data_IF_511163288801
#
_entry.id   IF_511163288801
#
_cell.length_a   1.000
_cell.length_b   1.000
_cell.length_c   1.000
_cell.angle_alpha   90.00
_cell.angle_beta   90.00
_cell.angle_gamma   90.00
#
_symmetry.space_group_name_H-M   'P 1'
#
loop_
_entity.id
_entity.type
_entity.pdbx_description
1 polymer ?
#
# COMPACT_ATOMS: atom_id res chain seq x y z
N UNK A 1 -21.35 12.03 17.88
CA UNK A 1 -20.27 11.24 17.48
C UNK A 1 -20.22 10.88 16.26
N UNK A 2 -18.81 10.64 15.91
CA UNK A 2 -18.08 10.32 14.59
C UNK A 2 -18.84 9.01 14.49
N UNK A 3 -18.89 9.11 13.02
CA UNK A 3 -19.56 7.45 12.53
C UNK A 3 -18.09 7.19 12.62
N UNK A 4 -17.42 7.46 12.15
CA UNK A 4 -16.30 6.50 11.96
C UNK A 4 -16.00 6.17 13.37
N UNK A 5 -16.25 6.03 14.61
CA UNK A 5 -16.37 5.47 15.27
C UNK A 5 -16.95 4.03 15.68
N UNK A 6 -17.84 3.52 15.23
CA UNK A 6 -18.57 2.77 15.27
C UNK A 6 -17.84 1.52 13.31
N UNK A 7 -16.74 1.93 13.22
CA UNK A 7 -15.97 1.56 12.28
C UNK A 7 -15.34 -0.25 12.98
N UNK A 8 -15.54 -1.39 12.50
CA UNK A 8 -14.75 -2.41 12.67
C UNK A 8 -14.08 -2.98 11.84
N UNK A 9 -12.61 -2.52 12.55
CA UNK A 9 -11.35 -2.47 12.01
C UNK A 9 -10.57 -3.63 13.14
N UNK A 10 -9.89 -4.44 12.93
CA UNK A 10 -9.22 -5.16 13.72
C UNK A 10 -7.80 -5.10 13.38
N UNK A 11 -7.25 -4.86 13.94
CA UNK A 11 -5.61 -5.62 14.41
C UNK A 11 -5.14 -6.80 14.18
N UNK A 12 -4.60 -6.69 12.69
CA UNK A 12 -4.14 -8.65 12.12
C UNK A 12 -4.65 -8.28 10.92
N UNK A 13 -5.47 -7.51 10.57
CA UNK A 13 -6.20 -7.41 8.82
C UNK A 13 -4.85 -7.38 7.73
N UNK A 14 -5.40 -8.49 7.16
CA UNK A 14 -4.15 -8.34 5.72
C UNK A 14 -4.90 -8.75 4.72
N UNK A 15 -4.11 -8.48 3.52
CA UNK A 15 -4.56 -8.47 2.19
C UNK A 15 -3.29 -8.77 1.14
N UNK A 16 -3.36 -9.25 0.27
CA UNK A 16 -2.11 -9.62 -0.80
C UNK A 16 -2.69 -8.84 -1.92
N UNK A 17 -1.56 -8.61 -2.55
CA UNK A 17 -1.93 -7.51 -3.96
C UNK A 17 -0.92 -8.08 -4.39
N UNK A 18 -1.62 -8.60 -5.89
CA UNK A 18 -0.22 -9.44 -6.80
C UNK A 18 -0.23 -8.76 -8.19
N UNK A 19 0.71 -8.62 -8.86
CA UNK A 19 1.15 -8.53 -10.46
C UNK A 19 1.84 -9.34 -10.88
N UNK A 20 2.21 -8.36 -12.66
CA UNK A 20 3.08 -9.23 -12.85
C UNK A 20 4.08 -8.25 -13.06
N UNK A 21 5.52 -7.91 -12.95
CA UNK A 21 5.97 -6.39 -13.06
C UNK A 21 6.20 -6.46 -15.32
N UNK A 22 5.76 -5.40 -15.62
CA UNK A 22 6.38 -5.42 -16.50
C UNK A 22 6.75 -4.22 -17.00
N UNK A 23 7.26 -3.50 -18.79
CA UNK A 23 8.00 -3.11 -18.85
C UNK A 23 7.88 -1.95 -18.16
N UNK A 24 6.69 -1.00 -18.42
CA UNK A 24 6.34 0.08 -17.44
C UNK A 24 6.53 0.25 -15.74
N UNK A 25 6.62 -0.90 -15.38
CA UNK A 25 7.31 -0.90 -13.87
C UNK A 25 8.60 -0.95 -13.36
N UNK A 26 9.43 -0.75 -14.43
CA UNK A 26 10.70 -0.66 -14.58
C UNK A 26 10.78 1.01 -14.17
N UNK A 27 12.35 0.75 -13.30
CA UNK A 27 12.83 1.99 -12.90
C UNK A 27 13.56 2.65 -14.16
N UNK A 28 13.37 2.49 -14.98
CA UNK A 28 14.15 2.95 -16.38
C UNK A 28 13.00 3.90 -17.09
N UNK A 29 11.52 3.20 -17.31
CA UNK A 29 10.19 3.54 -18.04
C UNK A 29 9.99 4.76 -16.86
N UNK A 30 9.71 4.03 -15.50
CA UNK A 30 9.14 4.95 -14.47
C UNK A 30 10.34 6.45 -14.23
N UNK A 31 11.25 6.62 -14.64
CA UNK A 31 12.57 7.59 -14.23
C UNK A 31 13.38 7.45 -13.28
N UNK A 32 13.14 6.58 -12.34
CA UNK A 32 13.74 6.41 -11.30
C UNK A 32 14.72 5.84 -10.95
N UNK A 33 15.15 5.45 -12.29
CA UNK A 33 16.91 4.85 -12.71
C UNK A 33 16.90 4.17 -14.35
N UNK A 34 17.70 3.55 -13.80
CA UNK A 34 18.27 3.64 -15.34
C UNK A 34 18.26 2.29 -15.53
N UNK A 35 18.46 0.94 -14.81
CA UNK A 35 17.92 -0.47 -15.06
C UNK A 35 16.55 -0.79 -15.27
N UNK A 36 16.03 -1.83 -16.09
CA UNK A 36 15.07 -2.45 -16.95
C UNK A 36 14.38 -2.99 -15.31
N UNK A 37 14.34 -3.00 -14.02
CA UNK A 37 14.09 -3.81 -13.17
C UNK A 37 12.89 -3.24 -12.12
N UNK A 38 11.97 -3.77 -11.79
CA UNK A 38 10.77 -3.54 -10.97
C UNK A 38 11.10 -2.21 -9.78
N UNK A 39 10.70 -1.02 -10.33
CA UNK A 39 10.61 0.25 -9.57
C UNK A 39 10.70 0.03 -8.37
N UNK A 40 11.38 0.86 -7.39
CA UNK A 40 10.56 1.46 -5.99
C UNK A 40 9.61 1.79 -6.05
N UNK A 41 9.53 3.12 -6.70
CA UNK A 41 8.17 3.26 -6.17
C UNK A 41 6.91 2.74 -6.96
N UNK A 42 7.01 2.00 -7.67
CA UNK A 42 6.01 0.81 -8.47
C UNK A 42 5.70 -0.19 -7.58
N UNK A 43 6.93 -0.72 -6.89
CA UNK A 43 7.09 -1.91 -5.56
C UNK A 43 5.78 -0.93 -4.43
N UNK A 44 6.09 0.69 -4.10
CA UNK A 44 5.81 1.38 -2.32
C UNK A 44 4.33 1.18 -3.47
N UNK A 45 3.88 1.68 -4.61
CA UNK A 45 2.33 1.43 -4.50
C UNK A 45 1.63 0.12 -4.64
N UNK A 46 2.45 -0.89 -4.89
CA UNK A 46 1.64 -2.70 -4.39
C UNK A 46 1.17 -2.34 -2.85
N UNK A 47 2.66 -2.21 -2.21
CA UNK A 47 2.50 -2.28 -0.77
C UNK A 47 1.25 -1.26 -0.59
N UNK A 48 0.73 -0.02 -0.94
CA UNK A 48 0.02 0.70 -0.57
C UNK A 48 -1.80 0.50 -0.76
N UNK A 49 -1.22 -0.17 -2.05
CA UNK A 49 -2.56 -0.33 -2.65
C UNK A 49 -3.17 -1.81 -1.98
N UNK A 50 -2.37 -2.99 -1.41
CA UNK A 50 -2.55 -4.16 -0.39
C UNK A 50 -3.01 -3.50 0.98
N UNK A 51 -1.99 -2.21 1.85
CA UNK A 51 -3.09 -1.91 2.90
C UNK A 51 -4.24 -1.19 2.50
N UNK A 52 -4.53 -0.32 1.25
CA UNK A 52 -5.82 0.09 1.36
C UNK A 52 -6.89 -0.73 1.05
N UNK A 53 -6.31 -1.97 0.39
CA UNK A 53 -7.99 -3.10 0.10
C UNK A 53 -7.82 -3.90 1.37
N UNK A 54 -6.54 -3.90 2.57
CA UNK A 54 -7.14 -4.78 4.00
C UNK A 54 -7.79 -4.18 4.46
N UNK A 55 -8.74 -3.02 4.71
CA UNK A 55 -9.32 -2.18 5.51
C UNK A 55 -11.09 -1.72 4.40
N UNK A 56 -10.64 -1.51 3.04
CA UNK A 56 -11.59 -1.38 2.28
C UNK A 56 -13.27 -1.48 2.47
N UNK A 57 -13.07 -3.02 2.60
CA UNK A 57 -14.91 -3.70 2.70
C UNK A 57 -15.07 -3.51 4.42
N UNK A 58 -14.06 -2.68 5.14
CA UNK A 58 -14.48 -2.57 6.52
C UNK A 58 -14.75 -1.31 6.83
N UNK A 59 -15.11 -0.39 5.72
CA UNK A 59 -15.20 1.07 5.91
C UNK A 59 -16.35 1.29 5.35
N UNK A 60 -17.38 1.95 5.73
CA UNK A 60 -18.36 2.76 5.39
C UNK A 60 -18.80 3.02 3.85
N UNK A 61 -19.43 3.00 3.38
CA UNK A 61 -20.08 3.28 1.94
C UNK A 61 -19.20 5.46 2.19
N UNK A 62 -18.68 5.76 0.97
CA UNK A 62 -18.03 6.64 0.88
C UNK A 62 -16.49 7.20 1.79
N UNK A 63 -16.77 6.32 2.52
CA UNK A 63 -15.09 6.13 3.34
C UNK A 63 -14.09 5.65 2.89
N UNK A 64 -12.73 6.08 2.75
CA UNK A 64 -11.52 5.06 2.34
C UNK A 64 -10.62 5.82 2.85
N UNK A 65 -8.92 5.74 2.34
CA UNK A 65 -8.13 6.15 2.98
C UNK A 65 -7.22 6.82 2.39
N UNK A 66 -6.15 7.82 2.63
CA UNK A 66 -5.06 8.21 1.73
C UNK A 66 -3.87 7.87 2.47
N UNK A 67 -2.57 7.60 1.71
CA UNK A 67 -1.35 7.25 2.46
C UNK A 67 -0.97 8.59 3.51
N UNK A 68 -0.25 8.41 4.16
CA UNK A 68 0.50 9.68 4.95
C UNK A 68 2.28 9.38 5.16
N UNK A 69 2.12 8.18 4.71
CA UNK A 69 3.98 7.56 5.68
C UNK A 69 4.64 6.71 4.58
N UNK A 70 5.37 6.80 4.34
CA UNK A 70 6.01 5.48 3.62
C UNK A 70 7.36 5.55 4.96
N UNK A 71 7.51 4.17 4.95
CA UNK A 71 9.25 4.03 5.36
C UNK A 71 9.73 2.61 5.27
N UNK A 72 10.04 2.23 3.72
CA UNK A 72 9.99 0.92 3.26
C UNK A 72 11.77 0.98 2.68
N UNK A 73 12.13 -0.21 2.62
CA UNK A 73 13.33 -0.66 2.19
C UNK A 73 13.32 -1.77 1.01
N UNK A 74 14.08 -0.95 -0.04
CA UNK A 74 13.91 -1.95 -1.56
C UNK A 74 15.34 -3.28 -1.38
N UNK A 75 14.96 -4.33 -1.01
CA UNK A 75 16.21 -5.10 -0.59
C UNK A 75 16.63 -5.85 -1.59
N UNK A 76 16.21 -6.24 -2.77
CA UNK A 76 16.56 -6.99 -3.81
C UNK A 76 16.05 -6.78 -4.87
N UNK A 77 16.49 -6.56 -6.28
CA UNK A 77 15.80 -6.29 -7.38
C UNK A 77 15.28 -7.68 -8.16
N UNK A 78 13.71 -7.26 -8.78
CA UNK A 78 13.16 -8.33 -10.06
C UNK A 78 13.19 -7.41 -11.60
N UNK A 79 13.23 -8.62 -12.61
CA UNK A 79 13.39 -8.34 -13.60
C UNK A 79 11.91 -8.95 -14.27
N UNK A 80 11.74 -7.96 -15.17
CA UNK A 80 10.19 -8.09 -15.79
C UNK A 80 9.92 -9.40 -16.06
N UNK A 81 8.91 -9.59 -16.13
CA UNK A 81 8.17 -11.00 -16.44
C UNK A 81 7.90 -11.22 -15.13
N UNK A 82 8.47 -11.41 -14.05
CA UNK A 82 8.51 -12.21 -12.70
C UNK A 82 7.37 -11.76 -12.50
N UNK A 83 6.54 -12.66 -11.30
CA UNK A 83 5.65 -11.98 -10.34
C UNK A 83 5.57 -11.50 -9.29
N UNK A 84 5.45 -10.70 -8.84
CA UNK A 84 5.48 -10.28 -7.27
C UNK A 84 3.92 -9.82 -6.76
N UNK A 85 4.15 -10.28 -5.42
CA UNK A 85 3.19 -9.50 -4.40
C UNK A 85 3.79 -8.75 -3.37
N UNK A 86 2.18 -7.76 -2.96
CA UNK A 86 2.67 -7.39 -1.01
C UNK A 86 1.73 -7.73 -0.68
N UNK A 87 1.89 -7.99 1.12
CA UNK A 87 1.10 -8.47 1.93
C UNK A 87 1.48 -7.21 3.01
N UNK A 88 0.08 -6.07 3.04
CA UNK A 88 0.01 -5.60 4.70
C UNK A 88 -0.85 -6.25 5.00
N UNK A 89 -0.70 -5.81 6.39
CA UNK A 89 -1.07 -6.03 7.92
C UNK A 89 -1.75 -4.79 8.49
N UNK A 90 -2.95 -4.86 9.51
CA UNK A 90 -2.88 -3.30 9.97
C UNK A 90 -2.40 -4.00 11.77
N UNK A 91 -1.39 -3.10 11.80
CA UNK A 91 -0.56 -3.83 13.49
C UNK A 91 -0.85 -2.99 14.07
N UNK A 92 -1.39 -1.38 13.85
CA UNK A 92 -1.72 -0.73 14.81
C UNK A 92 -3.13 0.60 14.11
N UNK A 93 -3.36 1.22 15.16
CA UNK A 93 -4.30 2.14 14.97
C UNK A 93 -4.34 3.40 15.65
N UNK A 94 -4.71 4.24 15.67
CA UNK A 94 -5.18 5.38 16.68
C UNK A 94 -5.81 6.55 15.61
N UNK A 95 -7.60 6.34 16.71
CA UNK A 95 -8.47 6.61 15.54
C UNK A 95 -8.57 6.81 13.84
N UNK A 96 -7.84 7.66 13.46
CA UNK A 96 -8.55 7.70 11.94
C UNK A 96 -6.69 7.09 11.19
N UNK A 97 -5.89 6.98 11.81
CA UNK A 97 -4.27 6.76 11.54
C UNK A 97 -4.50 5.41 11.72
N UNK A 98 -3.73 4.75 10.42
CA UNK A 98 -3.65 3.38 10.53
C UNK A 98 -2.32 2.93 10.28
N UNK A 99 -1.60 2.14 10.83
CA UNK A 99 -0.23 1.62 10.46
C UNK A 99 -0.36 0.38 10.38
N UNK A 100 0.14 0.32 8.55
CA UNK A 100 0.41 -1.28 8.59
C UNK A 100 2.18 -1.78 8.33
N UNK A 101 1.94 -3.00 8.43
CA UNK A 101 3.23 -3.56 8.14
C UNK A 101 3.43 -3.79 6.99
N UNK A 102 4.08 -3.79 6.45
CA UNK A 102 4.11 -4.08 4.45
C UNK A 102 5.13 -4.87 4.00
N UNK A 103 5.06 -5.88 3.52
CA UNK A 103 6.35 -6.82 2.56
C UNK A 103 5.97 -7.22 1.64
N UNK A 104 7.04 -7.31 0.37
CA UNK A 104 6.91 -7.69 -0.48
C UNK A 104 7.68 -8.31 -1.11
N UNK A 105 7.10 -9.04 -2.12
CA UNK A 105 8.00 -11.06 -2.23
C UNK A 105 8.22 -10.99 -4.10
N UNK A 106 9.38 -11.05 -4.89
CA UNK A 106 8.67 -12.26 -5.98
C UNK A 106 9.04 -13.47 -5.86
N UNK A 107 8.75 -14.24 -6.94
CA UNK A 107 8.80 -15.65 -7.21
C UNK A 107 9.82 -16.39 -6.75
N UNK A 108 11.23 -15.27 -5.91
CA UNK A 108 12.41 -16.33 -5.57
C UNK A 108 12.25 -15.75 -3.93
N UNK A 109 12.44 -14.14 -3.85
CA UNK A 109 12.60 -14.27 -2.40
C UNK A 109 11.96 -13.01 -2.23
N UNK A 110 12.12 -12.36 -0.95
CA UNK A 110 11.54 -11.23 -0.63
C UNK A 110 12.10 -10.07 -0.80
N UNK A 111 11.36 -8.91 -1.63
CA UNK A 111 12.21 -7.79 -2.29
C UNK A 111 11.98 -6.62 -1.94
N UNK A 112 11.09 -6.24 -0.85
CA UNK A 112 10.85 -5.30 0.11
C UNK A 112 10.23 -5.28 1.60
N UNK A 113 10.34 -4.23 2.02
CA UNK A 113 9.14 -4.20 3.94
C UNK A 113 9.36 -3.18 4.35
N UNK A 114 8.31 -2.53 5.55
CA UNK A 114 9.01 -1.79 6.02
C UNK A 114 7.24 -1.17 6.34
N UNK A 115 6.75 -0.06 7.24
CA UNK A 115 5.88 0.32 7.52
C UNK A 115 5.27 1.38 6.83
N UNK A 116 3.60 1.94 6.76
CA UNK A 116 3.18 2.10 5.97
C UNK A 116 1.68 2.76 6.65
N UNK A 117 1.74 4.24 6.48
CA UNK A 117 0.57 5.16 7.33
C UNK A 117 -0.09 5.18 6.73
N UNK A 118 -1.82 5.08 6.92
CA UNK A 118 -3.16 5.80 5.90
C UNK A 118 -3.93 6.23 6.74
N UNK A 119 -4.51 7.20 6.17
CA UNK A 119 -5.32 7.80 7.32
C UNK A 119 -7.27 7.78 6.94
N UNK A 120 -7.89 6.96 7.61
CA UNK A 120 -9.16 7.04 7.02
C UNK A 120 -10.01 8.59 6.82
N UNK A 121 -10.61 8.89 5.48
CA UNK A 121 -10.99 9.93 5.14
C UNK A 121 -12.21 9.55 4.97
N UNK A 122 -13.44 10.78 4.70
CA UNK A 122 -14.69 10.95 4.33
C UNK A 122 -14.35 11.35 2.53
N UNK A 123 -14.25 10.85 1.93
CA UNK A 123 -14.07 11.11 0.56
C UNK A 123 -14.50 12.49 -0.22
N UNK A 124 -15.66 12.82 -0.18
CA UNK A 124 -16.30 14.21 -0.41
C UNK A 124 -15.66 15.26 -0.03
N UNK A 125 -15.56 14.86 1.97
CA UNK A 125 -14.97 16.34 2.76
C UNK A 125 -13.54 16.67 2.49
N UNK A 126 -13.24 15.21 2.02
CA UNK A 126 -11.73 15.36 1.94
C UNK A 126 -11.27 16.42 0.61
N UNK A 127 -12.06 15.96 -0.56
CA UNK A 127 -11.99 16.76 -1.91
C UNK A 127 -12.33 17.72 -2.13
N UNK A 128 -13.23 18.45 -1.07
CA UNK A 128 -14.19 19.39 -1.08
C UNK A 128 -13.22 20.64 -0.26
N UNK A 129 -12.23 20.23 0.78
CA UNK A 129 -10.84 20.59 1.52
C UNK A 129 -9.99 20.90 0.32
N UNK A 130 -9.46 20.47 -0.78
CA UNK A 130 -9.20 21.27 -1.55
C UNK A 130 -8.99 22.19 -2.55
N UNK A 131 -10.65 22.32 -2.38
CA UNK A 131 -10.85 23.53 -3.39
C UNK A 131 -10.24 25.31 -2.87
#
# INVERSE_FOLDING_TARGET
MEIIMDIALNIGLKYKEEKTVAMNDTAKVFGSGAAEVFATPMMIGLMEAAAMNAVKSHLPEGYSTVGISVNIRHISATAVGKKVWAVAELVDMDRKRLVFKVEAFDEDKKIGEGKHERFIIDEQKFMSSLK
#
